data_IF_545753201928
#
_entry.id   IF_545753201928
#
_cell.length_a   1.000
_cell.length_b   1.000
_cell.length_c   1.000
_cell.angle_alpha   90.00
_cell.angle_beta   90.00
_cell.angle_gamma   90.00
#
_symmetry.space_group_name_H-M   'P 1'
#
loop_
_entity.id
_entity.type
_entity.pdbx_description
1 polymer ?
#
# COMPACT_ATOMS: atom_id res chain seq x y z
N UNK A 1 -5.61 10.93 -8.81
CA UNK A 1 -5.20 9.70 -7.12
C UNK A 1 -4.66 9.25 -7.21
N UNK A 2 -3.86 9.12 -5.76
CA UNK A 2 -2.82 8.05 -5.70
C UNK A 2 -3.14 7.49 -4.61
N UNK A 3 -2.21 5.99 -4.44
CA UNK A 3 -1.89 5.34 -2.82
C UNK A 3 -0.88 5.99 -1.94
N UNK A 4 -0.88 6.15 -0.62
CA UNK A 4 -0.33 6.35 0.09
C UNK A 4 0.33 5.55 0.75
N UNK A 5 0.86 4.17 -0.17
CA UNK A 5 1.54 3.02 0.49
C UNK A 5 3.51 3.50 0.89
N UNK A 6 4.07 4.17 0.39
CA UNK A 6 5.05 4.44 0.51
C UNK A 6 4.77 5.33 2.18
N UNK A 7 4.05 5.92 2.37
CA UNK A 7 4.11 7.08 3.70
C UNK A 7 3.43 6.02 4.98
N UNK A 8 2.65 4.79 4.26
CA UNK A 8 2.21 3.86 5.31
C UNK A 8 3.19 2.93 5.74
N UNK A 9 4.27 2.58 4.38
CA UNK A 9 5.16 1.65 4.64
C UNK A 9 6.49 2.65 5.87
N UNK A 10 6.68 4.01 5.80
CA UNK A 10 7.48 5.03 6.06
C UNK A 10 6.92 5.12 7.79
N UNK A 11 5.33 4.90 8.38
CA UNK A 11 4.79 5.11 9.49
C UNK A 11 4.71 3.92 10.09
N UNK A 12 5.21 2.76 9.78
CA UNK A 12 5.27 1.27 10.21
C UNK A 12 6.42 1.72 10.66
N UNK A 13 7.20 1.96 10.42
CA UNK A 13 9.22 1.75 10.27
C UNK A 13 9.94 0.08 9.60
N UNK A 14 8.79 -0.69 9.17
CA UNK A 14 8.84 -1.65 8.73
C UNK A 14 9.71 -1.65 7.60
N UNK A 15 10.35 -2.36 7.00
CA UNK A 15 11.12 -2.86 5.56
C UNK A 15 10.14 -3.82 5.05
N UNK A 16 10.07 -2.76 3.86
CA UNK A 16 9.49 -3.65 1.89
C UNK A 16 9.62 -5.60 2.03
N UNK A 17 10.63 -5.83 2.66
CA UNK A 17 10.84 -7.10 2.98
C UNK A 17 9.90 -8.04 4.15
N UNK A 18 9.96 -7.33 4.98
CA UNK A 18 9.10 -7.89 6.29
C UNK A 18 7.56 -7.96 5.98
N UNK A 19 7.04 -6.68 5.28
CA UNK A 19 5.44 -6.25 4.83
C UNK A 19 5.48 -7.78 3.72
N UNK A 20 6.04 -8.32 2.78
CA UNK A 20 6.61 -9.05 1.93
C UNK A 20 5.97 -10.33 2.78
N UNK A 21 6.82 -10.55 3.60
CA UNK A 21 6.67 -11.71 4.31
C UNK A 21 5.07 -11.95 5.60
N UNK A 22 5.13 -10.98 5.61
CA UNK A 22 3.75 -10.82 6.57
C UNK A 22 2.41 -11.11 5.88
N UNK A 23 2.70 -10.23 4.69
CA UNK A 23 1.45 -10.35 4.03
C UNK A 23 1.15 -11.74 2.87
N UNK A 24 2.21 -12.09 2.82
CA UNK A 24 2.34 -13.09 1.55
C UNK A 24 2.45 -12.09 0.07
N UNK A 25 2.47 -10.82 0.17
CA UNK A 25 2.59 -10.53 -1.07
C UNK A 25 4.06 -10.38 -1.66
N UNK A 26 4.42 -10.53 -3.08
CA UNK A 26 5.59 -10.54 -3.61
C UNK A 26 6.42 -9.15 -3.61
N UNK A 27 7.78 -9.15 -3.14
CA UNK A 27 7.75 -7.60 -2.70
C UNK A 27 7.81 -6.82 -4.05
N UNK A 28 8.25 -7.37 -5.24
CA UNK A 28 8.04 -6.08 -6.66
C UNK A 28 6.27 -5.78 -6.45
N UNK A 29 5.46 -6.45 -6.27
CA UNK A 29 3.95 -5.90 -5.75
C UNK A 29 4.27 -4.95 -4.76
N UNK A 30 4.64 -5.06 -3.50
CA UNK A 30 4.68 -4.09 -3.15
C UNK A 30 5.33 -3.06 -3.26
N UNK A 31 6.44 -2.92 -4.22
CA UNK A 31 7.26 -1.80 -4.79
C UNK A 31 6.26 -1.49 -5.75
N UNK A 32 5.41 -1.87 -6.44
CA UNK A 32 4.66 -1.09 -7.50
C UNK A 32 3.45 -0.09 -6.51
N UNK A 33 2.82 -0.81 -5.78
CA UNK A 33 1.91 -0.11 -4.91
C UNK A 33 2.78 0.96 -4.32
N UNK A 34 4.15 1.12 -3.17
CA UNK A 34 4.55 2.29 -2.88
C UNK A 34 4.65 3.15 -4.26
N UNK A 35 5.50 2.92 -5.36
CA UNK A 35 6.04 4.12 -6.38
C UNK A 35 4.38 4.29 -6.76
N UNK A 36 3.46 3.86 -6.80
CA UNK A 36 2.06 4.36 -7.87
C UNK A 36 2.45 4.33 -9.15
N UNK A 37 3.23 3.29 -9.43
CA UNK A 37 3.01 2.62 -10.56
C UNK A 37 2.02 1.81 -11.34
N UNK A 38 1.09 1.55 -10.11
CA UNK A 38 0.12 0.49 -10.42
C UNK A 38 -1.43 0.90 -12.19
N UNK A 39 -1.05 0.53 -12.99
CA UNK A 39 -1.93 1.24 -13.85
C UNK A 39 -3.85 0.76 -14.06
N UNK A 40 -3.77 -0.24 -12.97
CA UNK A 40 -5.02 -1.04 -12.05
C UNK A 40 -4.72 -1.17 -10.50
N UNK A 41 -5.99 -1.18 -10.01
CA UNK A 41 -5.75 -1.65 -8.74
C UNK A 41 -6.66 -3.06 -8.45
N UNK A 42 -5.65 -3.70 -7.79
CA UNK A 42 -5.81 -5.04 -7.52
C UNK A 42 -6.64 -4.95 -6.06
N UNK A 43 -7.80 -5.66 -6.16
CA UNK A 43 -8.55 -5.54 -4.88
C UNK A 43 -8.06 -6.37 -3.69
N UNK A 44 -7.91 -7.84 -4.43
CA UNK A 44 -6.87 -8.29 -2.93
C UNK A 44 -5.80 -8.24 -2.82
N UNK A 45 -4.98 -7.14 -3.30
CA UNK A 45 -3.72 -6.49 -2.77
C UNK A 45 -3.94 -5.57 -1.90
N UNK A 46 -5.16 -4.31 -2.50
CA UNK A 46 -5.58 -3.36 -1.87
C UNK A 46 -5.99 -3.88 -0.29
N UNK A 47 -6.66 -5.55 0.06
CA UNK A 47 -7.94 -5.60 1.09
C UNK A 47 -6.36 -6.27 1.78
N UNK A 48 -5.58 -6.47 1.37
CA UNK A 48 -4.32 -7.51 2.50
C UNK A 48 -3.53 -6.23 2.85
N UNK A 49 -3.10 -5.22 1.60
CA UNK A 49 -2.39 -3.84 2.65
C UNK A 49 -3.45 -2.84 3.49
N UNK A 50 -4.81 -2.71 3.50
CA UNK A 50 -5.76 -2.58 4.22
C UNK A 50 -5.55 -3.24 5.94
N UNK A 51 -5.95 -4.10 5.86
CA UNK A 51 -5.97 -5.18 6.71
C UNK A 51 -4.37 -5.02 7.36
N UNK A 52 -3.56 -5.37 6.99
CA UNK A 52 -2.38 -4.92 7.29
C UNK A 52 -1.90 -4.09 8.13
N UNK A 53 -2.12 -2.59 7.62
CA UNK A 53 -1.89 -1.23 8.08
C UNK A 53 -3.15 -0.70 9.25
N UNK A 54 -4.08 -1.60 9.25
CA UNK A 54 -4.92 -1.30 9.95
C UNK A 54 -5.78 -0.01 9.52
N UNK A 55 -6.18 0.19 8.44
CA UNK A 55 -6.68 1.30 7.64
C UNK A 55 -8.26 1.13 7.95
N UNK A 56 -8.70 1.95 8.79
CA UNK A 56 -9.98 2.04 9.06
C UNK A 56 -10.80 3.66 8.29
N UNK A 57 -9.72 3.95 7.73
CA UNK A 57 -10.52 5.32 7.42
C UNK A 57 -9.48 5.35 5.40
N UNK A 58 -10.69 5.45 4.48
CA UNK A 58 -9.98 5.78 3.43
C UNK A 58 -9.26 6.27 2.67
N UNK A 59 -9.53 8.08 3.76
CA UNK A 59 -8.53 8.91 3.48
C UNK A 59 -7.02 8.71 3.83
N UNK A 60 -6.78 7.53 4.88
CA UNK A 60 -5.13 7.29 5.44
C UNK A 60 -4.09 6.16 4.19
N UNK A 61 -5.59 5.91 3.01
CA UNK A 61 -4.66 5.21 1.72
C UNK A 61 -4.69 5.65 1.00
N UNK A 62 -5.91 6.81 0.32
CA UNK A 62 -5.95 7.59 -0.83
C UNK A 62 -5.77 8.34 -0.39
N UNK A 63 -5.12 9.34 -2.09
CA UNK A 63 -5.16 11.00 -1.59
C UNK A 63 -5.72 11.16 -3.22
N UNK A 64 -6.96 12.28 -3.14
CA UNK A 64 -7.16 12.98 -4.14
C UNK A 64 -6.23 13.91 -4.72
N UNK A 65 -6.08 14.32 -6.10
CA UNK A 65 -4.85 15.15 -6.33
C UNK A 65 -5.61 15.77 -7.32
N UNK A 66 -6.17 16.97 -7.07
CA UNK A 66 -6.36 17.73 -7.99
C UNK A 66 -5.28 18.58 -8.68
N UNK A 67 -6.44 19.17 -10.07
CA UNK A 67 -5.37 19.55 -10.87
C UNK A 67 -4.86 21.12 -11.30
#
# INVERSE_FOLDING_TARGET
MRLKVDELIQKSGEKQATIAEETGLRASTISKYKNSYVIRYDVEVLNTLINYFDITDMNDLIEIIEE
#
